data_IF_563486409318
#
_entry.id   IF_563486409318
#
_cell.length_a   1.000
_cell.length_b   1.000
_cell.length_c   1.000
_cell.angle_alpha   90.00
_cell.angle_beta   90.00
_cell.angle_gamma   90.00
#
_symmetry.space_group_name_H-M   'P 1'
#
loop_
_entity.id
_entity.type
_entity.pdbx_description
1 polymer ?
#
# COMPACT_ATOMS: atom_id res chain seq x y z
N UNK A 1 -11.12 6.50 -6.04
CA UNK A 1 -9.96 5.60 -5.69
C UNK A 1 -9.64 5.30 -7.08
N UNK A 2 -7.92 5.62 -6.52
CA UNK A 2 -7.20 6.36 -7.04
C UNK A 2 -6.90 7.91 -6.67
N UNK A 3 -8.15 8.18 -6.42
CA UNK A 3 -7.46 9.78 -5.99
C UNK A 3 -7.05 9.41 -4.42
N UNK A 4 -7.51 8.49 -3.80
CA UNK A 4 -6.99 8.16 -2.07
C UNK A 4 -5.17 7.91 -1.92
N UNK A 5 -4.89 7.36 -3.41
CA UNK A 5 -3.40 7.37 -3.16
C UNK A 5 -2.78 8.40 -3.27
N UNK A 6 -3.37 9.14 -4.58
CA UNK A 6 -2.43 10.19 -4.72
C UNK A 6 -2.69 11.10 -3.39
N UNK A 7 -3.55 11.09 -2.99
CA UNK A 7 -3.52 12.01 -1.14
C UNK A 7 -2.47 11.15 -0.45
N UNK A 8 -2.60 10.02 -0.29
CA UNK A 8 -1.55 9.17 0.34
C UNK A 8 -0.28 9.60 -0.09
N UNK A 9 -0.04 9.96 -1.40
CA UNK A 9 1.62 10.32 -1.74
C UNK A 9 1.73 11.68 -1.08
N UNK A 10 1.23 12.58 -1.42
CA UNK A 10 1.12 14.06 -1.09
C UNK A 10 1.04 14.07 0.33
N UNK A 11 0.18 12.96 1.84
CA UNK A 11 0.71 13.11 3.02
C UNK A 11 2.15 12.37 3.17
N UNK A 12 2.48 11.41 2.51
CA UNK A 12 4.03 11.21 3.03
C UNK A 12 5.27 11.97 2.64
N UNK A 13 4.83 12.78 1.53
CA UNK A 13 5.44 14.15 1.16
C UNK A 13 5.49 14.78 2.12
N UNK A 14 4.49 15.29 2.59
CA UNK A 14 4.42 16.46 3.94
C UNK A 14 4.96 16.09 4.39
N UNK A 15 4.86 14.41 5.73
CA UNK A 15 5.35 13.78 6.49
C UNK A 15 6.84 13.78 6.53
N UNK A 16 7.08 13.64 5.26
CA UNK A 16 8.84 13.94 4.88
C UNK A 16 9.24 15.17 5.21
N UNK A 17 8.70 15.85 4.47
CA UNK A 17 9.15 17.70 4.50
C UNK A 17 9.56 18.24 6.34
N UNK A 18 7.66 17.76 7.04
CA UNK A 18 7.58 17.98 8.33
C UNK A 18 9.00 17.20 9.43
N UNK A 19 9.25 16.32 9.10
CA UNK A 19 9.81 15.43 10.40
C UNK A 19 11.41 15.01 9.53
N UNK A 20 11.71 15.50 8.76
CA UNK A 20 13.30 15.69 7.96
C UNK A 20 13.60 14.30 7.66
N UNK A 21 12.51 13.10 7.92
CA UNK A 21 13.08 11.75 7.49
C UNK A 21 12.49 11.28 6.41
N UNK A 22 13.42 10.37 5.57
CA UNK A 22 13.08 10.19 4.19
C UNK A 22 12.69 8.99 4.33
N UNK A 23 11.48 8.90 3.27
CA UNK A 23 10.63 7.43 2.92
C UNK A 23 11.05 6.44 1.95
N UNK A 24 11.25 5.61 1.92
CA UNK A 24 12.08 4.32 1.13
C UNK A 24 10.87 3.50 0.68
N UNK A 25 10.17 4.63 -0.56
CA UNK A 25 9.01 3.91 -1.06
C UNK A 25 9.31 2.71 -1.88
N UNK A 26 10.54 2.18 -2.11
CA UNK A 26 11.14 0.94 -2.53
C UNK A 26 11.19 -0.69 -1.37
N UNK A 27 11.44 -0.25 -0.32
CA UNK A 27 11.06 -0.96 1.51
C UNK A 27 9.66 -1.24 1.50
N UNK A 28 8.44 -0.40 0.84
CA UNK A 28 7.50 0.31 1.07
C UNK A 28 6.23 -1.24 0.08
N UNK A 29 5.27 -1.54 0.87
CA UNK A 29 4.21 -2.76 0.34
C UNK A 29 3.01 -2.43 0.70
N UNK A 30 1.95 -2.17 -0.95
CA UNK A 30 0.65 -2.06 -0.80
C UNK A 30 0.16 -3.92 -0.83
N UNK A 31 -1.11 -3.90 0.02
CA UNK A 31 -2.15 -5.22 -0.08
C UNK A 31 -3.40 -4.87 -1.06
N UNK A 32 -3.76 -6.10 -1.90
CA UNK A 32 -4.95 -5.31 -2.18
C UNK A 32 -6.10 -6.33 -1.87
N UNK A 33 -7.41 -6.24 -1.49
CA UNK A 33 -8.31 -7.68 -1.05
C UNK A 33 -8.76 -8.19 -2.30
N UNK A 34 -9.13 -9.49 -1.97
CA UNK A 34 -9.73 -10.26 -3.16
C UNK A 34 -10.28 -10.12 -4.21
N UNK A 35 -11.41 -8.70 -3.96
CA UNK A 35 -12.57 -8.37 -4.66
C UNK A 35 -12.08 -7.05 -4.97
N UNK A 36 -10.74 -6.77 -5.36
CA UNK A 36 -10.35 -5.94 -5.77
C UNK A 36 -9.88 -5.82 -7.30
N UNK A 37 -10.81 -5.02 -8.41
CA UNK A 37 -10.78 -5.26 -9.61
C UNK A 37 -9.24 -4.99 -10.12
N UNK A 38 -8.76 -5.40 -10.97
CA UNK A 38 -7.14 -5.58 -12.01
C UNK A 38 -6.99 -4.40 -12.34
N UNK A 39 -8.01 -3.33 -12.64
CA UNK A 39 -7.87 -2.22 -13.57
C UNK A 39 -7.38 -1.10 -12.91
N UNK A 40 -8.42 -1.64 -11.38
CA UNK A 40 -7.88 -0.78 -10.27
C UNK A 40 -6.57 -0.42 -9.92
N UNK A 41 -6.34 -2.26 -8.87
CA UNK A 41 -5.04 -1.95 -8.68
C UNK A 41 -3.97 -1.72 -9.75
N UNK A 42 -3.72 -1.74 -11.28
CA UNK A 42 -3.42 -1.27 -12.11
C UNK A 42 -3.01 0.57 -11.43
N UNK A 43 -4.09 0.85 -11.90
CA UNK A 43 -4.56 2.36 -11.55
C UNK A 43 -3.65 2.76 -10.72
N UNK A 44 -4.06 2.24 -9.41
CA UNK A 44 -3.56 2.28 -7.96
C UNK A 44 -1.54 2.55 -8.03
N UNK A 45 -1.20 1.12 -8.48
CA UNK A 45 0.28 1.02 -8.05
C UNK A 45 0.50 2.03 -9.75
N UNK A 46 0.36 2.59 -10.90
CA UNK A 46 0.37 3.56 -11.30
C UNK A 46 0.92 4.99 -10.42
N UNK A 47 -0.15 5.03 -9.86
CA UNK A 47 0.05 5.79 -9.06
C UNK A 47 1.20 6.31 -7.49
N UNK A 48 1.46 5.32 -6.97
CA UNK A 48 2.50 4.78 -5.92
C UNK A 48 3.63 4.28 -6.49
N UNK A 49 3.71 4.86 -7.69
CA UNK A 49 5.48 4.24 -8.17
C UNK A 49 6.59 4.49 -7.55
N UNK A 50 7.02 2.95 -7.19
CA UNK A 50 7.61 2.97 -6.51
C UNK A 50 7.45 1.76 -5.10
N UNK A 51 6.37 1.95 -4.89
CA UNK A 51 6.10 1.13 -3.91
C UNK A 51 5.30 -0.35 -4.35
N UNK A 52 6.21 -1.29 -3.76
CA UNK A 52 5.89 -2.97 -4.23
C UNK A 52 4.47 -3.65 -4.31
N UNK A 53 3.95 -4.21 -4.69
CA UNK A 53 3.04 -4.86 -4.82
C UNK A 53 3.35 -6.53 -4.28
N UNK A 54 3.35 -6.38 -2.50
CA UNK A 54 3.83 -7.38 -2.15
C UNK A 54 2.64 -8.84 -1.91
N UNK A 55 3.15 -9.73 -2.22
CA UNK A 55 2.03 -11.19 -2.35
C UNK A 55 2.45 -11.97 -0.66
N UNK A 56 3.28 -11.79 0.00
CA UNK A 56 3.69 -12.39 1.08
C UNK A 56 2.77 -11.49 2.29
N UNK A 57 2.24 -11.87 3.33
CA UNK A 57 1.44 -11.44 4.27
C UNK A 57 2.22 -11.39 5.32
N UNK A 58 3.19 -11.17 5.21
CA UNK A 58 3.87 -11.57 6.36
C UNK A 58 4.76 -9.70 6.96
N UNK A 59 4.40 -9.36 8.82
CA UNK A 59 4.81 -8.32 8.59
C UNK A 59 5.89 -8.65 9.89
N UNK A 60 7.32 -8.51 9.90
CA UNK A 60 8.39 -8.80 10.95
C UNK A 60 8.25 -10.50 11.64
N UNK A 61 7.72 -11.00 10.40
CA UNK A 61 7.99 -12.41 10.63
C UNK A 61 6.61 -13.26 10.79
N UNK A 62 5.84 -12.48 11.45
CA UNK A 62 4.60 -12.96 11.72
C UNK A 62 3.71 -12.88 10.56
N UNK A 63 2.30 -13.53 9.92
CA UNK A 63 1.50 -13.25 9.38
C UNK A 63 0.50 -12.55 9.55
N UNK A 64 0.53 -11.39 8.60
CA UNK A 64 -0.57 -9.92 9.26
C UNK A 64 -1.78 -11.07 8.92
N UNK A 65 -2.69 -10.92 9.35
CA UNK A 65 -4.03 -11.64 9.18
C UNK A 65 -5.30 -10.89 8.16
N UNK A 66 -4.35 -10.61 6.89
CA UNK A 66 -4.94 -10.13 5.93
C UNK A 66 -5.26 -11.29 4.86
N UNK A 67 -6.66 -12.03 5.54
CA UNK A 67 -7.48 -13.06 5.12
C UNK A 67 -8.15 -13.84 6.05
N UNK A 68 -9.01 -13.37 6.44
CA UNK A 68 -10.10 -14.59 7.08
C UNK A 68 -11.40 -13.51 8.11
N UNK A 69 -12.37 -13.53 7.01
CA UNK A 69 -13.47 -13.42 7.56
C UNK A 69 -14.03 -14.46 7.04
N UNK A 70 -14.20 -15.52 8.29
CA UNK A 70 -15.13 -16.56 8.10
C UNK A 70 -16.23 -16.32 8.42
N UNK A 71 -17.40 -16.46 7.53
CA UNK A 71 -18.60 -16.25 7.80
C UNK A 71 -18.61 -17.23 8.72
N UNK A 72 -19.62 -16.81 9.88
CA UNK A 72 -20.73 -17.68 10.95
C UNK A 72 -21.64 -17.74 10.19
#
# INVERSE_FOLDING_TARGET
GTDQATILLNLLEQYRLFSGQAINLQKSAIFFSKNTPQRLRTSICAILNGITVHRSTRYLGLPLGIGRSKRE
#
